data_IF_142312481088
#
_entry.id   IF_142312481088
#
_cell.length_a   1.000
_cell.length_b   1.000
_cell.length_c   1.000
_cell.angle_alpha   90.00
_cell.angle_beta   90.00
_cell.angle_gamma   90.00
#
_symmetry.space_group_name_H-M   'P 1'
#
loop_
_entity.id
_entity.type
_entity.pdbx_description
1 polymer ?
#
# COMPACT_ATOMS: atom_id res chain seq x y z
N UNK A 1 -8.79 -37.37 12.35
CA UNK A 1 -8.62 -35.82 11.87
C UNK A 1 -7.94 -35.70 10.69
N UNK A 2 -8.79 -35.19 9.77
CA UNK A 2 -8.19 -35.08 7.92
C UNK A 2 -7.20 -33.57 8.31
N UNK A 3 -5.94 -33.21 8.08
CA UNK A 3 -5.31 -32.14 8.22
C UNK A 3 -5.47 -31.87 6.87
N UNK A 4 -5.81 -30.21 6.49
CA UNK A 4 -5.07 -29.93 5.36
C UNK A 4 -4.14 -30.32 5.19
N UNK A 5 -3.63 -30.75 4.15
CA UNK A 5 -2.62 -31.64 3.13
C UNK A 5 -2.40 -30.77 2.54
N UNK A 6 -2.50 -29.98 1.69
CA UNK A 6 -1.84 -29.24 0.64
C UNK A 6 -2.78 -27.61 0.78
N UNK A 7 -1.67 -26.61 0.06
CA UNK A 7 -2.23 -25.75 -0.65
C UNK A 7 -2.10 -25.80 -1.86
N UNK A 8 -2.80 -25.33 -2.91
CA UNK A 8 -2.47 -25.16 -4.19
C UNK A 8 -2.94 -23.61 -4.75
N UNK A 9 -1.61 -23.14 -5.50
CA UNK A 9 -1.88 -21.58 -5.51
C UNK A 9 -1.77 -21.75 -7.16
N UNK A 10 -2.92 -20.88 -7.33
CA UNK A 10 -3.43 -20.87 -9.19
C UNK A 10 -3.40 -19.38 -9.64
N UNK A 11 -2.67 -18.96 -10.10
CA UNK A 11 -2.11 -17.21 -10.39
C UNK A 11 -3.48 -17.08 -11.44
N UNK A 12 -4.29 -15.98 -11.28
CA UNK A 12 -5.28 -15.96 -12.17
C UNK A 12 -5.50 -14.37 -12.87
N UNK A 13 -4.22 -13.85 -12.21
CA UNK A 13 -4.28 -12.21 -12.62
C UNK A 13 -2.97 -11.79 -12.24
N UNK A 14 -2.35 -11.02 -13.18
CA UNK A 14 -0.75 -10.18 -13.40
C UNK A 14 0.06 -11.18 -13.86
N UNK A 15 1.19 -10.87 -14.40
CA UNK A 15 1.95 -11.54 -15.23
C UNK A 15 3.36 -11.36 -14.57
N UNK A 16 3.66 -12.09 -13.44
CA UNK A 16 5.03 -12.19 -13.38
C UNK A 16 5.63 -13.56 -12.84
N UNK A 17 6.59 -14.09 -12.95
CA UNK A 17 7.44 -15.43 -12.94
C UNK A 17 7.04 -15.92 -10.96
N UNK A 18 6.57 -16.87 -10.89
CA UNK A 18 6.57 -17.47 -9.27
C UNK A 18 6.87 -19.10 -9.36
N UNK A 19 7.55 -19.11 -8.01
CA UNK A 19 7.91 -20.58 -7.38
C UNK A 19 6.94 -20.86 -6.73
N UNK A 20 5.90 -22.29 -6.26
CA UNK A 20 5.11 -22.88 -5.01
C UNK A 20 5.51 -23.70 -5.09
N UNK A 21 5.64 -24.13 -3.60
CA UNK A 21 6.18 -25.49 -2.77
C UNK A 21 5.12 -24.79 -2.01
N UNK A 22 4.51 -26.34 -1.87
CA UNK A 22 3.56 -26.70 -0.94
C UNK A 22 2.88 -25.92 -0.43
N UNK A 23 2.97 -25.22 0.99
CA UNK A 23 2.79 -24.37 1.61
C UNK A 23 3.06 -22.47 1.26
N UNK A 24 4.57 -22.56 0.65
CA UNK A 24 4.88 -21.26 0.33
C UNK A 24 4.81 -21.06 -1.26
N UNK A 25 5.08 -19.47 -1.21
CA UNK A 25 4.69 -19.14 -2.89
C UNK A 25 6.01 -17.72 -2.76
N UNK A 26 6.67 -17.72 -3.83
CA UNK A 26 7.73 -16.88 -3.66
C UNK A 26 7.74 -16.31 -5.35
N UNK A 27 7.73 -15.12 -5.38
CA UNK A 27 7.54 -14.28 -6.47
C UNK A 27 8.46 -12.87 -6.36
N UNK A 28 8.69 -12.30 -7.50
CA UNK A 28 9.61 -10.99 -7.32
C UNK A 28 8.60 -10.21 -8.17
N UNK A 29 8.26 -9.01 -7.54
CA UNK A 29 7.32 -8.03 -7.97
C UNK A 29 8.28 -6.95 -8.61
N UNK A 30 8.09 -6.22 -9.60
CA UNK A 30 8.66 -4.73 -9.63
C UNK A 30 7.86 -3.41 -9.21
N UNK A 31 8.03 -2.54 -8.83
CA UNK A 31 7.25 -1.50 -8.22
C UNK A 31 6.21 -1.28 -9.84
N UNK A 32 4.97 -0.58 -8.68
CA UNK A 32 3.76 -0.73 -9.51
C UNK A 32 3.15 -1.87 -10.01
N UNK A 33 3.19 -3.14 -10.02
CA UNK A 33 2.62 -4.12 -10.45
C UNK A 33 1.69 -4.87 -9.63
N UNK A 34 1.03 -5.83 -9.59
CA UNK A 34 0.35 -6.34 -8.93
C UNK A 34 -0.07 -8.15 -9.26
N UNK A 35 -0.10 -9.10 -8.20
CA UNK A 35 -0.53 -10.57 -8.94
C UNK A 35 -1.29 -10.95 -8.27
N UNK A 36 -2.44 -11.62 -8.70
CA UNK A 36 -3.67 -12.09 -8.00
C UNK A 36 -3.90 -13.48 -7.79
N UNK A 37 -3.80 -14.41 -7.00
CA UNK A 37 -3.80 -15.70 -6.74
C UNK A 37 -5.03 -16.60 -6.14
N UNK A 38 -5.85 -17.58 -6.63
CA UNK A 38 -6.58 -18.26 -5.56
C UNK A 38 -5.74 -19.62 -5.34
N UNK A 39 -5.99 -19.33 -3.72
CA UNK A 39 -5.61 -19.80 -3.43
C UNK A 39 -6.58 -21.29 -2.75
N UNK A 40 -6.64 -22.81 -3.09
CA UNK A 40 -7.29 -23.53 -2.57
C UNK A 40 -7.07 -24.13 -1.29
N UNK A 41 -7.47 -24.47 -0.71
CA UNK A 41 -7.00 -25.86 0.50
C UNK A 41 -7.48 -27.06 0.28
N UNK A 42 -6.25 -27.87 -0.10
CA UNK A 42 -7.43 -29.46 -0.13
C UNK A 42 -6.97 -30.44 1.26
N UNK A 43 -8.21 -30.92 1.12
CA UNK A 43 -7.86 -32.51 1.65
C UNK A 43 -7.06 -33.27 1.59
N UNK A 44 -6.63 -34.33 2.62
CA UNK A 44 -5.72 -35.94 1.64
C UNK A 44 -6.22 -36.58 0.84
N UNK A 45 -7.52 -36.43 0.33
CA UNK A 45 -8.51 -36.80 -0.63
C UNK A 45 -8.24 -36.28 -2.14
N UNK A 46 -7.67 -34.96 -2.20
CA UNK A 46 -7.54 -34.15 -3.14
C UNK A 46 -8.64 -32.85 -3.28
N UNK A 47 -10.22 -33.50 -2.16
CA UNK A 47 -11.32 -32.20 -2.20
C UNK A 47 -10.42 -31.06 -1.71
N UNK A 48 -11.66 -30.03 -2.65
CA UNK A 48 -11.62 -28.49 -2.00
C UNK A 48 -12.02 -28.68 -0.91
N UNK A 49 -11.91 -27.82 0.47
CA UNK A 49 -11.89 -27.88 1.42
C UNK A 49 -12.29 -26.02 1.65
N UNK A 50 -11.40 -25.13 0.98
CA UNK A 50 -11.74 -23.69 1.02
C UNK A 50 -10.96 -23.42 -0.18
N UNK A 51 -11.49 -21.94 -0.79
CA UNK A 51 -10.53 -21.27 -1.52
C UNK A 51 -10.91 -19.94 -0.96
N UNK A 52 -9.50 -18.90 -1.69
CA UNK A 52 -9.43 -17.57 -1.15
C UNK A 52 -9.07 -17.17 -2.10
N UNK A 53 -9.37 -16.06 -2.63
CA UNK A 53 -8.75 -15.24 -4.18
C UNK A 53 -7.61 -13.98 -2.74
N UNK A 54 -6.78 -14.28 -3.32
CA UNK A 54 -5.88 -12.59 -2.63
C UNK A 54 -4.67 -12.00 -3.41
N UNK A 55 -4.63 -10.32 -3.85
CA UNK A 55 -3.86 -10.02 -4.41
C UNK A 55 -2.95 -9.55 -3.91
N UNK A 56 -1.49 -9.41 -4.03
CA UNK A 56 -0.60 -8.61 -3.76
C UNK A 56 -0.21 -7.71 -5.17
N UNK A 57 0.19 -6.72 -4.00
CA UNK A 57 0.51 -5.28 -4.76
C UNK A 57 1.31 -4.99 -4.38
N UNK A 58 2.17 -4.18 -5.42
CA UNK A 58 3.89 -3.63 -5.17
C UNK A 58 3.68 -2.07 -5.82
N UNK A 59 3.23 -1.31 -4.96
CA UNK A 59 2.83 -0.02 -5.19
C UNK A 59 4.11 0.94 -5.31
N UNK A 60 5.46 -0.05 -5.30
CA UNK A 60 6.70 0.78 -5.39
C UNK A 60 6.98 1.87 -3.95
N UNK A 61 7.79 2.98 -4.71
CA UNK A 61 8.39 4.00 -3.46
C UNK A 61 7.59 5.05 -2.94
N UNK A 62 7.48 5.54 -2.26
CA UNK A 62 6.78 6.97 -1.85
C UNK A 62 7.44 7.51 -1.26
N UNK A 63 7.70 8.57 -1.33
CA UNK A 63 8.43 9.60 -0.47
C UNK A 63 7.90 11.19 -0.96
N UNK A 64 7.88 12.25 0.80
CA UNK A 64 6.91 12.85 0.80
C UNK A 64 8.17 14.02 0.18
N UNK A 65 8.15 14.85 -0.89
CA UNK A 65 8.85 16.16 -1.42
C UNK A 65 7.83 17.50 -1.58
N UNK A 66 8.86 18.72 -1.20
CA UNK A 66 9.66 19.08 -0.44
C UNK A 66 9.28 19.24 0.92
N UNK A 67 10.27 18.40 1.95
CA UNK A 67 10.42 18.43 3.52
C UNK A 67 11.43 18.78 3.79
N UNK A 68 11.75 19.75 4.75
CA UNK A 68 11.31 21.28 5.28
C UNK A 68 10.20 21.35 3.81
N UNK A 69 8.85 21.91 4.04
CA UNK A 69 8.22 22.44 3.35
C UNK A 69 7.54 23.78 3.63
N UNK A 70 7.75 24.84 3.25
CA UNK A 70 6.49 26.15 3.56
C UNK A 70 5.22 26.40 3.07
N UNK A 71 4.93 25.96 1.81
CA UNK A 71 3.82 26.39 1.37
C UNK A 71 3.37 25.07 0.43
N UNK A 72 3.80 23.96 0.03
CA UNK A 72 3.09 22.56 -0.79
C UNK A 72 4.06 21.70 -0.78
N UNK A 73 3.48 20.45 -0.55
CA UNK A 73 3.78 19.08 -0.58
C UNK A 73 3.41 18.17 -1.56
N UNK A 74 4.08 17.60 -2.26
CA UNK A 74 3.84 15.83 -2.99
C UNK A 74 4.07 15.26 -2.81
N UNK A 75 3.47 13.83 -3.16
CA UNK A 75 3.97 12.48 -2.89
C UNK A 75 4.28 11.97 -4.15
N UNK A 76 5.75 11.92 -4.14
CA UNK A 76 6.65 11.37 -5.21
C UNK A 76 6.46 9.67 -5.13
N UNK A 77 6.01 9.36 -6.53
CA UNK A 77 5.98 7.70 -6.42
C UNK A 77 5.89 7.33 -7.89
N UNK A 78 5.72 6.31 -8.61
CA UNK A 78 5.70 5.81 -9.95
C UNK A 78 3.97 5.27 -10.14
N UNK A 79 3.41 4.99 -8.79
CA UNK A 79 1.95 5.12 -8.90
C UNK A 79 0.85 6.14 -9.72
N UNK A 80 0.53 5.06 -10.54
CA UNK A 80 -0.66 6.20 -11.11
C UNK A 80 -1.94 6.32 -10.74
N UNK A 81 -2.54 5.60 -9.82
CA UNK A 81 -3.91 5.96 -9.50
C UNK A 81 -3.59 6.78 -8.25
N UNK A 82 -5.32 6.82 -7.96
CA UNK A 82 -5.67 8.16 -6.71
C UNK A 82 -5.45 7.49 -5.35
N UNK A 83 -4.70 8.50 -4.24
CA UNK A 83 -4.29 7.93 -2.98
C UNK A 83 -5.09 9.03 -1.95
N UNK A 84 -5.16 8.38 -1.21
CA UNK A 84 -5.53 9.37 0.47
C UNK A 84 -4.46 9.43 1.16
N UNK A 85 -4.35 11.09 1.27
CA UNK A 85 -3.13 11.57 2.02
C UNK A 85 -3.93 12.12 3.54
N UNK A 86 -3.16 11.60 4.23
CA UNK A 86 -3.82 12.39 5.81
C UNK A 86 -2.21 12.96 6.30
N UNK A 87 -2.90 14.47 6.89
CA UNK A 87 -1.70 15.47 7.66
C UNK A 87 -2.51 15.74 8.99
N UNK A 88 -1.69 15.07 9.73
CA UNK A 88 -2.08 14.93 11.24
C UNK A 88 -1.34 15.88 12.17
N UNK A 89 -1.55 16.87 13.01
CA UNK A 89 -0.53 17.53 13.51
C UNK A 89 -0.09 16.82 15.14
N UNK A 90 0.93 16.94 15.10
CA UNK A 90 1.75 15.70 15.97
C UNK A 90 1.39 16.06 17.88
N UNK A 91 1.35 17.70 17.63
CA UNK A 91 0.77 18.40 18.95
C UNK A 91 -0.37 18.59 19.29
N UNK A 92 -1.13 18.49 18.00
CA UNK A 92 -2.63 19.39 18.50
C UNK A 92 -3.89 18.35 18.12
N UNK A 93 -4.60 18.45 18.99
CA UNK A 93 -6.25 17.05 18.64
C UNK A 93 -6.54 17.17 17.89
N UNK A 94 -6.95 18.53 16.82
CA UNK A 94 -7.86 18.72 16.53
C UNK A 94 -8.18 19.00 14.97
N UNK A 95 -7.29 18.38 14.17
CA UNK A 95 -8.05 18.36 12.47
C UNK A 95 -6.77 17.28 11.86
N UNK A 96 -7.12 15.82 11.72
CA UNK A 96 -6.98 15.18 10.69
C UNK A 96 -7.71 15.91 8.97
N UNK A 97 -6.30 16.01 8.12
CA UNK A 97 -6.88 17.00 7.01
C UNK A 97 -6.49 15.95 5.89
N UNK A 98 -7.79 15.68 5.18
CA UNK A 98 -7.86 14.48 4.49
C UNK A 98 -7.67 15.09 2.49
N UNK A 99 -6.93 14.35 2.16
CA UNK A 99 -7.02 14.78 0.56
C UNK A 99 -6.80 13.37 -0.54
N UNK A 100 -7.40 13.62 -1.56
CA UNK A 100 -7.22 12.90 -2.43
C UNK A 100 -6.36 13.39 -3.62
N UNK A 101 -5.43 12.23 -3.75
CA UNK A 101 -3.91 13.11 -4.57
C UNK A 101 -3.32 11.88 -5.47
N UNK A 102 -3.25 12.17 -6.77
CA UNK A 102 -2.03 11.91 -7.69
C UNK A 102 -0.78 11.99 -7.55
N UNK A 103 0.34 10.68 -7.79
CA UNK A 103 1.77 11.20 -7.60
C UNK A 103 1.95 12.47 -8.40
N UNK A 104 3.12 13.44 -7.38
CA UNK A 104 3.31 14.40 -7.89
C UNK A 104 2.43 15.41 -8.31
N UNK A 105 1.18 15.55 -7.17
CA UNK A 105 0.04 16.22 -7.58
C UNK A 105 0.46 17.54 -6.03
N UNK A 106 0.36 18.91 -6.43
CA UNK A 106 0.99 19.82 -5.28
C UNK A 106 -0.30 19.61 -4.20
N UNK A 107 0.36 19.44 -3.33
CA UNK A 107 -1.56 19.70 -2.27
C UNK A 107 -0.64 21.03 -1.54
N UNK A 108 -1.37 22.32 -1.45
CA UNK A 108 -1.57 23.71 -1.19
C UNK A 108 -1.69 23.07 0.57
N UNK A 109 -0.54 23.65 1.34
CA UNK A 109 -0.78 23.56 3.01
C UNK A 109 -0.14 24.97 3.43
N UNK A 110 0.00 25.78 2.94
CA UNK A 110 0.45 27.27 3.26
C UNK A 110 -0.26 27.47 4.31
N UNK A 111 -1.88 27.35 4.54
CA UNK A 111 -2.62 28.06 5.76
C UNK A 111 -2.24 27.06 6.85
N UNK A 112 -1.31 25.85 6.90
CA UNK A 112 -1.07 24.94 8.24
C UNK A 112 -0.03 25.74 9.06
N UNK A 113 -0.35 25.63 10.40
CA UNK A 113 0.56 26.84 11.34
C UNK A 113 1.77 26.04 11.07
N UNK A 114 3.06 26.85 11.19
CA UNK A 114 4.15 26.06 11.77
C UNK A 114 4.39 25.12 12.63
N UNK A 115 4.63 24.10 12.06
CA UNK A 115 5.46 22.79 13.24
C UNK A 115 5.49 21.71 12.58
N UNK A 116 5.37 20.32 13.48
CA UNK A 116 5.91 19.32 13.13
C UNK A 116 4.09 18.37 12.67
N UNK A 117 4.16 17.73 11.29
CA UNK A 117 2.90 16.79 11.28
C UNK A 117 3.25 15.47 10.88
N UNK A 118 2.47 14.58 10.46
CA UNK A 118 2.66 13.03 10.41
C UNK A 118 1.39 12.96 9.08
N UNK A 119 2.07 12.88 8.19
CA UNK A 119 1.36 12.59 6.71
C UNK A 119 1.94 11.02 6.18
N UNK A 120 0.37 10.76 6.55
CA UNK A 120 -0.44 9.18 5.86
C UNK A 120 -0.20 9.26 4.36
N UNK A 121 -0.11 7.90 3.72
CA UNK A 121 -0.78 8.18 2.22
C UNK A 121 -1.11 6.58 2.13
N UNK A 122 -2.70 6.28 1.81
CA UNK A 122 -3.03 5.00 1.72
C UNK A 122 -3.46 4.92 0.49
N UNK A 123 -3.43 4.06 -0.52
CA UNK A 123 -4.32 3.13 -1.16
C UNK A 123 -5.27 2.16 -0.75
N UNK A 124 -6.34 2.28 -0.99
CA UNK A 124 -7.26 1.77 -0.04
C UNK A 124 -6.95 1.17 1.17
N UNK A 125 -7.12 -0.10 1.78
CA UNK A 125 -6.52 -0.15 3.34
C UNK A 125 -5.12 0.07 3.27
N UNK A 126 -4.48 -0.33 2.73
CA UNK A 126 -2.82 -0.82 2.66
C UNK A 126 -2.33 0.46 2.93
N UNK A 127 -1.43 1.26 3.91
CA UNK A 127 -0.73 2.15 4.49
C UNK A 127 0.38 2.24 3.32
N UNK A 128 1.19 2.77 2.69
CA UNK A 128 1.75 3.00 1.91
C UNK A 128 3.04 3.67 1.91
N UNK A 129 3.08 4.80 2.25
CA UNK A 129 4.19 5.94 3.31
C UNK A 129 3.21 6.33 4.60
N UNK A 130 4.17 6.70 5.77
CA UNK A 130 3.98 7.16 6.72
C UNK A 130 5.43 8.71 7.28
N UNK A 131 5.56 9.38 6.88
CA UNK A 131 6.41 10.61 6.99
C UNK A 131 6.43 11.60 8.22
N UNK A 132 7.49 11.88 8.99
CA UNK A 132 7.44 13.55 8.93
C UNK A 132 7.04 14.60 8.39
N UNK A 133 6.26 15.68 8.58
CA UNK A 133 6.30 16.78 7.33
C UNK A 133 6.72 18.23 8.53
N UNK A 134 8.04 18.49 7.95
CA UNK A 134 7.96 19.32 9.01
C UNK A 134 8.07 20.50 8.37
N UNK A 135 6.76 21.28 8.91
CA UNK A 135 6.20 22.65 8.17
C UNK A 135 7.05 24.26 8.91
N UNK A 136 8.40 24.94 8.42
CA UNK A 136 8.73 25.94 8.85
C UNK A 136 8.27 27.75 8.56
N UNK A 137 7.40 27.60 8.25
CA UNK A 137 7.12 28.97 7.85
C UNK A 137 5.57 28.70 8.14
#
# INVERSE_FOLDING_TARGET
MTGINNFVWERYQGNLPFWAHTNQMHFTMQSGNYVSFRIYARSSSNDTLAVRNVTYYNYGNFSLYPNPSSSSISIKSDYKGPMDLEIIPLYKSSKILEFKVAADEKVDIHDLPKGDYLVRVRIGEDLVLESRLIKNE
#
